data_IF_836210101352
#
_entry.id   IF_836210101352
#
_cell.length_a   1.000
_cell.length_b   1.000
_cell.length_c   1.000
_cell.angle_alpha   90.00
_cell.angle_beta   90.00
_cell.angle_gamma   90.00
#
_symmetry.space_group_name_H-M   'P 1'
#
loop_
_entity.id
_entity.type
_entity.pdbx_description
1 polymer ?
#
# COMPACT_ATOMS: atom_id res chain seq x y z
N UNK A 1 24.61 15.99 21.26
CA UNK A 1 23.42 15.43 21.60
C UNK A 1 22.50 15.55 22.57
N UNK A 2 21.54 15.85 21.92
CA UNK A 2 20.61 16.96 22.47
C UNK A 2 19.70 16.01 22.81
N UNK A 3 19.65 15.13 24.25
CA UNK A 3 18.79 14.05 25.26
C UNK A 3 17.59 15.08 25.31
N UNK A 4 16.57 15.07 24.48
CA UNK A 4 15.24 15.98 25.06
C UNK A 4 14.37 15.26 26.00
N UNK A 5 14.90 15.07 27.10
CA UNK A 5 13.84 14.87 28.15
C UNK A 5 12.62 15.34 28.21
N UNK A 6 11.46 14.35 27.88
CA UNK A 6 10.37 14.87 27.97
C UNK A 6 9.60 14.84 28.83
N UNK A 7 8.79 16.14 29.81
CA UNK A 7 8.37 16.64 30.55
C UNK A 7 7.36 15.43 30.81
N UNK A 8 6.58 15.54 32.63
CA UNK A 8 6.04 14.22 32.78
C UNK A 8 4.05 14.83 32.22
N UNK A 9 4.38 15.84 32.04
CA UNK A 9 2.99 15.86 31.61
C UNK A 9 2.77 15.74 30.13
N UNK A 10 4.01 15.99 29.31
CA UNK A 10 4.03 15.10 27.53
C UNK A 10 3.70 13.61 27.88
N UNK A 11 4.57 13.23 28.86
CA UNK A 11 4.72 11.53 29.21
C UNK A 11 3.40 11.17 29.40
N UNK A 12 2.34 12.10 30.26
CA UNK A 12 1.04 11.32 30.96
C UNK A 12 0.27 11.51 29.48
N UNK A 13 -0.18 12.81 28.77
CA UNK A 13 -0.36 13.20 27.50
C UNK A 13 -0.50 11.91 26.62
N UNK A 14 0.63 11.37 26.23
CA UNK A 14 1.04 9.87 25.33
C UNK A 14 0.53 9.10 25.88
N UNK A 15 0.49 8.91 27.14
CA UNK A 15 0.26 7.43 28.00
C UNK A 15 -1.38 7.53 27.24
N UNK A 16 -2.09 8.65 27.75
CA UNK A 16 -3.36 8.78 27.74
C UNK A 16 -4.00 8.59 26.52
N UNK A 17 -3.41 9.12 25.05
CA UNK A 17 -3.89 8.93 24.15
C UNK A 17 -3.41 7.43 23.56
N UNK A 18 -2.44 6.80 24.00
CA UNK A 18 -2.25 5.40 23.67
C UNK A 18 -3.72 4.45 24.15
N UNK A 19 -3.63 4.53 25.40
CA UNK A 19 -4.64 4.01 26.44
C UNK A 19 -5.82 4.24 26.42
N UNK A 20 -6.93 5.36 25.06
CA UNK A 20 -7.46 5.93 24.74
C UNK A 20 -7.86 5.13 23.31
N UNK A 21 -6.79 5.37 22.30
CA UNK A 21 -6.69 4.65 21.35
C UNK A 21 -6.88 2.97 21.40
N UNK A 22 -6.07 2.68 22.42
CA UNK A 22 -6.66 0.69 22.95
C UNK A 22 -7.70 0.40 23.12
N UNK A 23 -8.28 1.33 23.75
CA UNK A 23 -9.92 1.25 24.50
C UNK A 23 -11.03 1.24 23.82
N UNK A 24 -10.45 2.39 22.04
CA UNK A 24 -11.56 1.98 21.27
C UNK A 24 -11.10 1.15 20.29
N UNK A 25 -10.22 0.36 20.35
CA UNK A 25 -9.95 -0.87 19.34
C UNK A 25 -10.98 -2.27 20.14
N UNK A 26 -10.61 -2.25 21.64
CA UNK A 26 -11.26 -3.06 22.32
C UNK A 26 -12.85 -3.50 22.25
N UNK A 27 -13.72 -1.94 22.04
CA UNK A 27 -14.68 -1.68 21.94
C UNK A 27 -15.42 -2.38 20.94
N UNK A 28 -14.71 -2.40 19.92
CA UNK A 28 -15.51 -3.27 18.24
C UNK A 28 -15.65 -4.30 17.93
N UNK A 29 -14.77 -5.18 19.26
CA UNK A 29 -14.62 -6.65 18.71
C UNK A 29 -15.75 -8.01 19.33
N UNK A 30 -16.45 -7.35 20.32
CA UNK A 30 -17.22 -7.16 21.34
C UNK A 30 -18.85 -7.46 21.13
N UNK A 31 -19.26 -8.59 20.34
CA UNK A 31 -21.02 -8.80 19.91
C UNK A 31 -21.16 -9.97 19.47
N UNK A 32 -22.28 -10.59 20.02
CA UNK A 32 -22.84 -12.11 19.67
C UNK A 32 -22.76 -12.47 18.38
N UNK A 33 -22.63 -11.89 17.34
CA UNK A 33 -22.42 -12.43 16.28
C UNK A 33 -21.11 -12.10 15.55
N UNK A 34 -20.15 -12.38 16.28
CA UNK A 34 -18.37 -12.40 15.70
C UNK A 34 -18.36 -13.60 15.31
N UNK A 35 -17.64 -13.63 13.70
CA UNK A 35 -17.52 -14.89 13.01
C UNK A 35 -15.82 -15.03 13.71
N UNK A 36 -15.81 -16.06 13.57
CA UNK A 36 -14.44 -16.95 14.24
C UNK A 36 -13.32 -16.58 13.20
N UNK A 37 -13.75 -16.04 11.98
CA UNK A 37 -12.98 -16.41 10.96
C UNK A 37 -12.68 -14.36 10.59
N UNK A 38 -13.43 -13.82 11.27
CA UNK A 38 -13.38 -12.27 11.01
C UNK A 38 -13.40 -11.58 12.40
N UNK A 39 -12.27 -11.44 12.74
CA UNK A 39 -12.67 -10.72 14.20
C UNK A 39 -12.88 -9.27 14.19
N UNK A 40 -12.73 -8.53 13.26
CA UNK A 40 -12.76 -7.62 12.59
C UNK A 40 -14.11 -7.12 12.30
N UNK A 41 -15.26 -8.11 11.40
CA UNK A 41 -16.27 -7.79 10.73
C UNK A 41 -16.82 -6.41 10.95
N UNK A 42 -17.32 -6.41 12.10
CA UNK A 42 -17.84 -5.05 12.41
C UNK A 42 -17.06 -3.64 12.32
N UNK A 43 -15.91 -4.02 12.25
CA UNK A 43 -14.80 -2.78 11.95
C UNK A 43 -14.71 -2.84 10.32
N UNK A 44 -14.48 -3.66 9.62
CA UNK A 44 -14.48 -3.74 8.55
C UNK A 44 -15.81 -3.22 7.39
N UNK A 45 -16.99 -4.33 8.07
CA UNK A 45 -17.88 -3.53 7.20
C UNK A 45 -18.38 -2.11 7.99
N UNK A 46 -18.08 -1.15 8.55
CA UNK A 46 -17.80 0.30 8.74
C UNK A 46 -17.17 1.32 7.65
N UNK A 47 -15.75 0.29 7.64
CA UNK A 47 -14.81 1.03 7.25
C UNK A 47 -15.12 0.24 6.12
N UNK A 48 -15.80 -0.39 5.18
CA UNK A 48 -16.52 -0.66 3.40
C UNK A 48 -17.29 0.33 2.94
N UNK A 49 -18.58 0.39 3.71
CA UNK A 49 -19.13 1.52 3.61
C UNK A 49 -18.57 3.37 3.67
N UNK A 50 -17.78 3.36 4.54
CA UNK A 50 -16.88 4.34 4.35
C UNK A 50 -16.30 4.67 3.28
N UNK A 51 -15.15 4.35 2.90
CA UNK A 51 -14.72 4.10 1.62
C UNK A 51 -16.01 3.85 0.33
N UNK A 52 -16.67 3.15 0.49
CA UNK A 52 -17.56 3.37 -0.29
C UNK A 52 -18.04 4.86 -0.74
N UNK A 53 -18.60 5.41 0.69
CA UNK A 53 -19.44 6.98 0.34
C UNK A 53 -18.22 7.54 -0.14
N UNK A 54 -17.33 7.74 0.73
CA UNK A 54 -16.01 8.69 -0.19
C UNK A 54 -15.35 8.30 -1.89
N UNK A 55 -15.48 7.06 -2.21
CA UNK A 55 -15.60 6.80 -3.69
C UNK A 55 -16.32 7.36 -4.22
N UNK A 56 -17.89 7.37 -3.92
CA UNK A 56 -18.91 7.79 -4.65
C UNK A 56 -19.33 9.52 -5.19
N UNK A 57 -18.61 10.21 -3.30
CA UNK A 57 -18.89 11.26 -3.42
C UNK A 57 -17.80 12.08 -3.86
N UNK A 58 -16.45 11.33 -3.73
CA UNK A 58 -15.72 12.04 -4.43
C UNK A 58 -14.16 11.47 -5.64
N UNK A 59 -13.87 10.23 -5.10
CA UNK A 59 -13.22 9.45 -6.30
C UNK A 59 -13.44 9.20 -7.59
N UNK A 60 -14.99 9.12 -7.41
CA UNK A 60 -15.78 8.55 -8.98
C UNK A 60 -15.89 9.62 -9.65
N UNK A 61 -16.19 10.67 -9.15
CA UNK A 61 -16.30 12.10 -9.79
C UNK A 61 -15.38 12.91 -10.02
N UNK A 62 -14.21 12.88 -9.65
CA UNK A 62 -12.81 13.46 -10.07
C UNK A 62 -12.14 12.72 -11.01
N UNK A 63 -12.18 11.19 -11.06
CA UNK A 63 -11.56 10.35 -11.80
C UNK A 63 -12.52 10.00 -13.50
N UNK A 64 -13.83 10.46 -13.50
CA UNK A 64 -14.81 10.58 -14.45
C UNK A 64 -13.81 12.19 -15.19
N UNK A 65 -13.77 12.46 -14.36
CA UNK A 65 -13.21 14.25 -14.78
C UNK A 65 -12.07 14.10 -15.44
N UNK A 66 -10.99 13.42 -14.60
CA UNK A 66 -9.55 13.50 -15.41
C UNK A 66 -9.89 12.66 -16.40
N UNK A 67 -10.63 11.24 -16.77
CA UNK A 67 -10.61 10.45 -17.50
C UNK A 67 -11.57 11.16 -19.00
N UNK A 68 -11.78 11.90 -18.69
CA UNK A 68 -12.90 12.76 -20.05
C UNK A 68 -12.36 13.89 -20.25
N UNK A 69 -11.24 14.59 -19.53
CA UNK A 69 -10.82 15.63 -19.41
C UNK A 69 -9.02 15.55 -20.35
N UNK A 70 -8.38 14.20 -19.79
CA UNK A 70 -6.94 13.73 -20.14
C UNK A 70 -6.99 12.48 -21.43
N UNK A 71 -6.28 13.12 -22.02
CA UNK A 71 -6.06 12.22 -23.45
C UNK A 71 -5.68 11.09 -23.08
N UNK A 72 -5.56 10.07 -23.90
CA UNK A 72 -5.55 8.44 -23.28
C UNK A 72 -3.88 7.93 -23.72
N UNK A 73 -3.24 9.00 -24.04
CA UNK A 73 -1.89 8.83 -24.11
C UNK A 73 -0.85 9.25 -22.90
N UNK A 74 -1.37 10.50 -22.86
CA UNK A 74 -1.10 11.10 -21.09
C UNK A 74 -1.18 10.73 -20.26
N UNK A 75 -2.96 9.66 -20.18
CA UNK A 75 -2.84 8.84 -18.97
C UNK A 75 -2.36 7.53 -19.21
N UNK A 76 -1.64 7.15 -20.15
CA UNK A 76 -1.20 6.05 -20.74
C UNK A 76 -0.05 6.33 -19.42
N UNK A 77 1.01 7.64 -20.42
CA UNK A 77 1.99 7.61 -19.89
C UNK A 77 2.47 7.76 -18.34
N UNK A 78 1.59 8.68 -17.57
CA UNK A 78 1.17 9.02 -16.50
C UNK A 78 1.33 7.25 -15.45
N UNK A 79 0.85 6.76 -16.05
CA UNK A 79 0.40 5.21 -15.26
C UNK A 79 1.98 4.46 -15.28
N UNK A 80 2.63 4.76 -16.88
CA UNK A 80 3.42 3.42 -16.96
C UNK A 80 4.66 5.04 -16.20
N UNK A 81 5.18 5.85 -16.26
CA UNK A 81 5.65 6.05 -14.97
C UNK A 81 5.41 6.18 -13.53
N UNK A 82 4.53 5.73 -12.92
CA UNK A 82 4.58 6.01 -11.77
C UNK A 82 4.74 4.10 -11.69
N UNK A 83 4.08 2.84 -12.74
CA UNK A 83 4.50 2.01 -13.10
C UNK A 83 5.82 1.09 -12.97
N UNK A 84 7.02 2.24 -13.54
CA UNK A 84 8.46 2.19 -13.83
C UNK A 84 8.79 2.18 -12.22
N UNK A 85 8.13 3.30 -11.39
CA UNK A 85 9.00 3.50 -9.85
C UNK A 85 8.43 2.14 -9.27
N UNK A 86 7.75 1.76 -9.55
CA UNK A 86 7.12 0.31 -8.89
C UNK A 86 8.11 -1.16 -9.21
N UNK A 87 8.08 -1.21 -10.37
CA UNK A 87 8.95 -1.39 -11.01
C UNK A 87 10.71 -1.65 -10.18
N UNK A 88 11.55 -0.78 -9.79
CA UNK A 88 12.30 -0.37 -8.98
C UNK A 88 12.15 -0.94 -7.48
N UNK A 89 10.75 -0.72 -6.74
CA UNK A 89 10.29 -1.01 -5.38
C UNK A 89 10.26 -2.49 -5.55
N UNK A 90 9.84 -3.01 -6.39
CA UNK A 90 9.94 -4.62 -6.90
C UNK A 90 10.91 -5.41 -6.95
N UNK A 91 12.18 -4.69 -7.82
CA UNK A 91 13.29 -5.20 -7.64
C UNK A 91 13.61 -5.59 -6.08
N UNK A 92 13.60 -4.27 -5.16
CA UNK A 92 14.40 -4.72 -3.80
C UNK A 92 13.23 -5.64 -3.14
N UNK A 93 12.04 -6.16 -2.88
CA UNK A 93 11.54 -6.80 -2.52
C UNK A 93 11.66 -8.46 -3.52
N UNK A 94 12.14 -8.42 -4.68
CA UNK A 94 12.41 -9.85 -5.83
C UNK A 94 13.68 -10.15 -4.59
N UNK A 95 14.67 -8.93 -4.71
CA UNK A 95 15.87 -9.43 -3.99
C UNK A 95 16.07 -9.77 -2.37
N UNK A 96 14.92 -9.57 -1.62
CA UNK A 96 14.55 -9.56 -0.68
C UNK A 96 13.88 -11.09 -0.16
N UNK A 97 13.52 -11.65 -1.30
CA UNK A 97 12.83 -12.66 -0.98
C UNK A 97 13.46 -13.80 -2.01
N UNK A 98 14.44 -13.20 -2.33
CA UNK A 98 15.60 -14.24 -3.03
C UNK A 98 15.32 -14.74 -4.51
N UNK A 99 14.30 -14.32 -4.99
CA UNK A 99 13.87 -14.17 -6.33
C UNK A 99 14.85 -13.70 -7.31
N UNK A 100 15.33 -14.02 -8.14
CA UNK A 100 16.88 -13.84 -8.57
C UNK A 100 16.32 -13.49 -10.04
N UNK A 101 15.85 -14.12 -11.00
CA UNK A 101 15.11 -14.18 -11.91
C UNK A 101 14.21 -12.66 -12.18
N UNK A 102 13.04 -12.73 -11.11
CA UNK A 102 12.13 -11.71 -11.15
C UNK A 102 12.78 -10.31 -10.85
N UNK A 103 13.94 -10.77 -9.79
CA UNK A 103 14.71 -9.25 -9.54
C UNK A 103 15.39 -8.35 -10.87
N UNK A 104 16.20 -9.68 -11.47
CA UNK A 104 16.75 -8.94 -12.81
C UNK A 104 15.52 -8.66 -13.80
N UNK A 105 14.55 -9.29 -13.77
CA UNK A 105 13.37 -8.51 -14.68
C UNK A 105 12.93 -7.31 -14.64
N UNK A 106 12.76 -7.30 -13.14
CA UNK A 106 12.45 -5.89 -12.71
C UNK A 106 13.11 -4.97 -12.85
N UNK A 107 14.29 -5.11 -12.75
CA UNK A 107 15.59 -4.09 -12.70
C UNK A 107 16.32 -4.02 -14.27
N UNK A 108 15.76 -4.43 -15.28
CA UNK A 108 15.92 -4.38 -16.89
C UNK A 108 14.58 -3.85 -17.18
N UNK A 109 13.58 -4.33 -16.47
CA UNK A 109 12.48 -2.98 -16.68
C UNK A 109 12.46 -1.62 -16.48
N UNK A 110 12.69 -1.40 -15.07
CA UNK A 110 12.73 0.24 -14.54
C UNK A 110 14.35 0.70 -15.46
N UNK A 111 15.05 0.19 -15.82
CA UNK A 111 16.56 0.80 -16.67
C UNK A 111 15.90 1.08 -17.87
N UNK A 112 15.58 0.10 -18.49
CA UNK A 112 15.04 0.08 -19.99
C UNK A 112 13.90 1.03 -20.64
N UNK A 113 13.17 1.55 -19.29
CA UNK A 113 11.88 2.24 -19.46
C UNK A 113 11.90 3.77 -18.91
N UNK A 114 12.90 3.42 -18.11
CA UNK A 114 14.09 5.05 -17.71
C UNK A 114 15.11 5.53 -18.72
N UNK A 115 15.62 4.80 -19.09
CA UNK A 115 16.80 5.07 -19.71
C UNK A 115 16.31 5.75 -21.49
N UNK A 116 15.38 4.34 -21.82
CA UNK A 116 14.81 4.60 -23.74
C UNK A 116 13.33 5.12 -23.40
N UNK A 117 12.43 4.59 -22.86
CA UNK A 117 11.45 5.19 -22.48
C UNK A 117 10.61 6.41 -21.84
N UNK A 118 11.32 7.29 -22.14
CA UNK A 118 11.56 8.48 -21.60
C UNK A 118 11.15 9.07 -19.79
N UNK A 119 12.56 8.29 -19.00
CA UNK A 119 12.04 8.17 -17.80
C UNK A 119 10.90 7.29 -17.08
N UNK A 120 10.39 6.45 -17.77
CA UNK A 120 9.18 5.63 -17.48
C UNK A 120 7.73 5.96 -18.42
N UNK A 121 7.75 7.05 -18.97
CA UNK A 121 6.75 7.23 -19.64
C UNK A 121 6.14 6.38 -20.74
N UNK A 122 7.41 5.91 -21.75
CA UNK A 122 6.85 4.76 -22.29
C UNK A 122 7.56 3.20 -21.98
N UNK A 123 6.42 2.03 -21.98
CA UNK A 123 6.70 0.93 -21.56
C UNK A 123 7.36 0.24 -22.64
N UNK A 124 8.74 0.48 -23.01
CA UNK A 124 9.63 -0.56 -23.73
C UNK A 124 9.62 -1.32 -23.55
N UNK A 125 10.02 -2.26 -21.99
CA UNK A 125 10.36 -3.51 -21.49
C UNK A 125 9.47 -4.22 -22.06
N UNK A 126 7.89 -3.80 -21.74
CA UNK A 126 6.58 -4.83 -22.28
C UNK A 126 6.99 -5.15 -23.66
N UNK A 127 7.37 -4.13 -24.85
CA UNK A 127 7.37 -4.64 -26.18
C UNK A 127 8.62 -5.64 -26.36
N UNK A 128 9.53 -5.45 -25.20
CA UNK A 128 10.82 -6.45 -25.43
C UNK A 128 10.42 -7.76 -24.54
N UNK A 129 9.20 -8.25 -24.16
CA UNK A 129 8.48 -9.17 -23.63
C UNK A 129 9.25 -9.69 -22.41
N UNK A 130 9.79 -8.06 -21.42
CA UNK A 130 9.66 -8.75 -20.10
C UNK A 130 8.85 -8.58 -19.10
N UNK A 131 8.86 -9.97 -18.71
CA UNK A 131 7.70 -9.62 -17.53
C UNK A 131 7.31 -8.74 -16.48
N UNK A 132 6.28 -8.18 -16.22
CA UNK A 132 6.34 -7.62 -14.83
C UNK A 132 5.68 -8.23 -13.26
N UNK A 133 6.62 -8.06 -12.62
CA UNK A 133 6.67 -9.09 -11.08
C UNK A 133 6.39 -7.75 -10.16
N UNK A 134 5.10 -7.64 -9.83
CA UNK A 134 4.84 -6.93 -8.74
C UNK A 134 5.31 -7.20 -7.35
N UNK A 135 5.71 -6.81 -6.33
CA UNK A 135 6.09 -6.83 -5.36
C UNK A 135 6.19 -5.80 -4.50
N UNK A 136 5.61 -6.31 -2.98
CA UNK A 136 5.69 -5.33 -2.20
C UNK A 136 6.08 -5.86 -0.42
N UNK A 137 6.25 -4.86 0.58
CA UNK A 137 6.95 -5.46 1.74
C UNK A 137 6.23 -6.47 2.08
N UNK A 138 4.83 -6.28 2.04
CA UNK A 138 4.01 -7.64 3.07
C UNK A 138 4.04 -8.77 2.27
N UNK A 139 4.02 -8.89 1.37
CA UNK A 139 4.53 -10.17 0.14
C UNK A 139 5.98 -10.65 0.51
N UNK A 140 7.09 -9.28 0.81
CA UNK A 140 7.94 -9.94 1.58
C UNK A 140 8.13 -10.76 2.84
N UNK A 141 7.72 -10.23 3.31
CA UNK A 141 6.95 -10.81 5.01
C UNK A 141 6.06 -12.05 5.23
N UNK A 142 5.30 -12.10 3.85
CA UNK A 142 4.93 -13.46 3.69
C UNK A 142 5.60 -14.87 3.38
N UNK A 143 6.57 -13.96 2.25
CA UNK A 143 8.04 -15.15 1.93
C UNK A 143 8.73 -15.88 2.81
N UNK A 144 9.31 -14.37 3.80
CA UNK A 144 9.82 -14.94 5.47
C UNK A 144 8.87 -15.66 6.70
N UNK A 145 8.14 -16.03 6.08
CA UNK A 145 6.94 -17.01 7.19
C UNK A 145 6.00 -15.81 7.79
N UNK A 146 6.30 -14.97 7.68
CA UNK A 146 5.06 -14.43 8.68
C UNK A 146 3.53 -14.44 7.97
N UNK A 147 2.93 -14.77 8.97
CA UNK A 147 1.33 -15.47 8.97
C UNK A 147 0.49 -13.60 8.52
N UNK A 148 -0.23 -13.73 7.70
CA UNK A 148 -0.96 -12.36 7.20
C UNK A 148 -1.80 -12.10 8.29
N UNK A 149 -2.86 -12.97 9.09
CA UNK A 149 -3.26 -12.28 10.65
C UNK A 149 -4.28 -12.46 9.90
N UNK A 150 -5.44 -11.72 10.82
CA UNK A 150 -7.19 -11.50 10.43
C UNK A 150 -7.35 -10.46 9.04
N UNK A 151 -7.94 -10.16 8.37
CA UNK A 151 -8.53 -9.80 7.46
C UNK A 151 -8.99 -8.40 7.97
N UNK A 152 -8.39 -6.97 7.62
CA UNK A 152 -8.84 -5.76 7.81
C UNK A 152 -9.62 -4.24 7.05
N UNK A 153 -9.80 -3.78 6.49
CA UNK A 153 -10.35 -3.17 5.85
C UNK A 153 -9.77 -1.32 6.07
N UNK A 154 -9.04 -1.00 5.44
CA UNK A 154 -8.13 0.41 6.05
C UNK A 154 -9.45 1.48 5.33
N UNK A 155 -9.14 2.73 5.92
CA UNK A 155 -9.79 3.66 5.33
C UNK A 155 -9.42 4.13 4.21
N UNK A 156 -9.82 4.81 3.41
CA UNK A 156 -9.42 4.95 2.06
C UNK A 156 -8.64 3.84 1.12
N UNK A 157 -7.60 3.00 1.63
CA UNK A 157 -6.88 2.32 1.30
C UNK A 157 -7.65 0.83 0.92
N UNK A 158 -8.75 0.53 1.45
CA UNK A 158 -9.56 -0.67 1.10
C UNK A 158 -9.03 -1.72 1.84
N UNK A 159 -8.98 -3.10 1.04
CA UNK A 159 -8.96 -3.97 1.78
C UNK A 159 -7.42 -5.04 2.13
N UNK A 160 -6.89 -5.37 3.34
CA UNK A 160 -5.98 -5.60 3.80
C UNK A 160 -5.86 -6.45 4.89
N UNK A 161 -4.62 -7.05 5.21
CA UNK A 161 -4.51 -7.96 6.29
C UNK A 161 -3.59 -7.48 6.93
N UNK A 162 -3.85 -7.39 8.08
CA UNK A 162 -2.88 -7.22 9.43
C UNK A 162 -1.31 -7.06 9.22
N UNK A 163 -0.53 -8.19 8.51
CA UNK A 163 0.35 -7.78 8.00
C UNK A 163 1.01 -7.20 7.29
N UNK A 164 -0.45 -6.45 6.05
CA UNK A 164 0.05 -6.02 4.82
C UNK A 164 0.06 -4.64 5.59
N UNK A 165 -0.79 -4.31 6.32
CA UNK A 165 -0.86 -3.13 7.47
C UNK A 165 0.18 -2.40 7.90
N UNK A 166 0.64 -3.41 8.49
CA UNK A 166 2.31 -3.41 9.37
C UNK A 166 3.60 -3.02 8.93
N UNK A 167 3.33 -3.61 7.22
CA UNK A 167 4.14 -3.37 6.20
C UNK A 167 4.03 -1.99 5.40
N UNK A 168 2.91 -1.43 5.48
CA UNK A 168 2.50 -0.35 4.55
C UNK A 168 3.58 0.65 4.62
N UNK A 169 3.83 1.87 6.14
CA UNK A 169 4.99 2.49 6.26
C UNK A 169 6.01 2.16 5.38
N UNK A 170 6.33 0.80 5.42
CA UNK A 170 7.85 0.63 4.33
C UNK A 170 7.38 0.48 2.82
N UNK A 171 6.07 0.25 2.80
CA UNK A 171 5.80 0.37 1.44
C UNK A 171 5.47 1.85 0.82
N UNK A 172 4.84 2.62 1.67
CA UNK A 172 5.14 4.10 1.52
C UNK A 172 6.39 4.52 1.43
N UNK A 173 6.94 4.48 1.99
CA UNK A 173 8.55 5.27 2.15
C UNK A 173 9.56 4.41 0.25
N UNK A 174 9.21 2.96 0.06
CA UNK A 174 9.97 2.54 -1.10
C UNK A 174 8.98 2.59 -2.51
N UNK A 175 7.88 3.24 -1.93
CA UNK A 175 6.89 3.29 -3.86
C UNK A 175 5.64 4.28 -2.86
N UNK A 176 5.83 5.49 -2.29
CA UNK A 176 5.38 6.80 -2.23
C UNK A 176 3.45 6.89 -3.07
N UNK A 177 3.98 6.04 -4.30
CA UNK A 177 2.44 6.31 -5.61
C UNK A 177 1.72 5.64 -5.55
N UNK A 178 2.00 4.51 -4.52
CA UNK A 178 1.05 3.21 -5.28
C UNK A 178 -0.09 3.14 -4.22
N UNK A 179 -0.21 4.02 -3.52
CA UNK A 179 -1.16 3.90 -2.19
C UNK A 179 -1.82 5.59 -2.36
#
# INVERSE_FOLDING_TARGET
MTNTTMNNKQRLMHRSAIAMGAVLMVGCASGPETNRRDPFERFNRGMTTFNENVDQAVLKPVATVYRDVTPSFARTGVNNFFANLGDAWSFVNNVLQLRGQEAMESLVRFNVNTFFGLGGVLDIASEMNVDRHRQDFGLTLGRWGVDTGPYLVLPILGPSTVRDTFALPVDMVGNPVRY
#
